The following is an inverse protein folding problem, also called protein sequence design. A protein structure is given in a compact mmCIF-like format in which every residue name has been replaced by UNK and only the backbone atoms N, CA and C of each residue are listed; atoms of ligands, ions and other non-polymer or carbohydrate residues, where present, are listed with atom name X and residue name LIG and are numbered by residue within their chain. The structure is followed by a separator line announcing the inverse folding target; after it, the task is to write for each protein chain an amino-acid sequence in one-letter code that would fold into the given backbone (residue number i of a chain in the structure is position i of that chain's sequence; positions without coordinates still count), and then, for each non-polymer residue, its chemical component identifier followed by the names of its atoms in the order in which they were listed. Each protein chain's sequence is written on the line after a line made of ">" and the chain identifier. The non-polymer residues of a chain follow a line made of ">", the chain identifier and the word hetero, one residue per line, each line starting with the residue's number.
data_IF_221431088501
#
_entry.id   IF_221431088501
#
_cell.length_a   1.000
_cell.length_b   1.000
_cell.length_c   1.000
_cell.angle_alpha   90.00
_cell.angle_beta   90.00
_cell.angle_gamma   90.00
#
_symmetry.space_group_name_H-M   'P 1'
#
loop_
_entity.id
_entity.type
_entity.pdbx_description
1 polymer ?
#
# COMPACT_ATOMS: atom_id res chain seq x y z
N UNK A 1 3.54 10.36 -9.86
CA UNK A 1 4.07 8.75 -9.31
C UNK A 1 5.09 8.83 -8.02
N UNK A 2 3.97 8.39 -6.93
CA UNK A 2 4.89 8.08 -5.67
C UNK A 2 4.95 6.33 -5.72
N UNK A 3 6.46 5.72 -5.09
CA UNK A 3 6.48 4.70 -4.70
C UNK A 3 6.60 4.26 -3.79
N UNK A 4 5.72 3.47 -2.40
CA UNK A 4 5.98 3.56 -1.60
C UNK A 4 6.24 1.79 -0.86
N UNK A 5 7.14 2.01 -0.69
CA UNK A 5 7.54 0.74 0.03
C UNK A 5 7.19 0.21 1.70
N UNK A 6 6.47 -0.56 2.35
CA UNK A 6 6.31 -0.87 3.53
C UNK A 6 8.05 -2.10 4.11
N UNK A 7 7.35 -2.52 5.43
CA UNK A 7 8.53 -3.57 5.88
C UNK A 7 7.78 -4.64 6.60
N UNK A 8 8.67 -5.62 7.03
CA UNK A 8 7.68 -6.95 7.33
C UNK A 8 7.16 -7.19 8.44
N UNK A 9 6.83 -5.54 9.26
CA UNK A 9 6.36 -5.24 10.39
C UNK A 9 4.50 -4.73 9.76
N UNK A 10 3.50 -4.67 10.79
CA UNK A 10 2.55 -3.50 10.70
C UNK A 10 3.02 -2.05 10.07
N UNK A 11 2.63 -1.76 8.56
CA UNK A 11 3.14 -0.70 7.98
C UNK A 11 1.28 -0.02 7.61
N UNK A 12 1.48 1.19 7.81
CA UNK A 12 0.50 1.85 7.03
C UNK A 12 0.81 3.27 6.25
N UNK A 13 0.32 2.46 4.96
CA UNK A 13 1.05 3.04 3.59
C UNK A 13 -0.09 3.65 2.89
N UNK A 14 0.05 5.30 2.84
CA UNK A 14 -1.15 6.32 1.80
C UNK A 14 -0.41 6.64 0.58
N UNK A 15 -1.25 6.05 -0.33
CA UNK A 15 -0.78 7.31 -2.00
C UNK A 15 -1.60 8.14 -1.52
N UNK A 16 -1.40 8.99 -2.41
CA UNK A 16 -2.01 10.44 -2.77
C UNK A 16 -3.02 10.35 -3.91
N UNK A 17 -3.14 11.43 -4.63
CA UNK A 17 -4.13 11.51 -5.88
C UNK A 17 -3.22 11.45 -7.20
N UNK A 18 -2.69 10.53 -7.00
CA UNK A 18 -1.43 9.97 -8.47
C UNK A 18 -1.53 8.68 -8.10
N UNK A 19 -1.47 8.14 -9.63
CA UNK A 19 -1.52 6.83 -9.63
C UNK A 19 0.05 6.68 -9.24
N UNK A 20 0.13 6.12 -7.93
CA UNK A 20 0.95 5.20 -7.13
C UNK A 20 1.07 4.11 -6.96
N UNK A 21 2.24 3.36 -6.72
CA UNK A 21 2.62 1.92 -6.80
C UNK A 21 3.19 1.32 -5.02
N UNK A 22 2.68 0.71 -4.13
CA UNK A 22 2.52 0.94 -3.15
C UNK A 22 2.69 -0.83 -2.75
N UNK A 23 4.12 -1.19 -2.21
CA UNK A 23 4.07 -2.53 -1.81
C UNK A 23 4.11 -3.06 0.20
N UNK A 24 3.23 -3.46 0.22
CA UNK A 24 3.41 -3.47 1.76
C UNK A 24 4.37 -4.73 2.40
N UNK A 25 4.77 -5.23 1.81
CA UNK A 25 5.49 -6.65 2.32
C UNK A 25 4.78 -7.78 3.32
N UNK A 26 5.23 -7.84 4.31
CA UNK A 26 4.53 -8.78 5.13
C UNK A 26 4.12 -8.25 6.53
N UNK A 27 3.14 -8.86 7.29
CA UNK A 27 2.79 -7.77 8.43
C UNK A 27 1.53 -7.50 8.36
N UNK A 28 0.32 -7.01 9.12
CA UNK A 28 -0.81 -6.46 8.57
C UNK A 28 -0.39 -5.45 8.40
N UNK A 29 -0.30 -4.77 7.40
CA UNK A 29 -0.25 -3.66 6.24
C UNK A 29 -1.71 -2.68 6.40
N UNK A 30 -1.83 -1.88 6.45
CA UNK A 30 -2.71 -0.22 6.45
C UNK A 30 -2.64 0.10 5.02
N UNK A 31 -3.29 -0.41 3.62
CA UNK A 31 -2.64 0.28 2.47
C UNK A 31 -3.95 1.20 2.41
N UNK A 32 -3.95 2.33 1.49
CA UNK A 32 -4.61 3.32 0.81
C UNK A 32 -4.31 4.04 -0.31
N UNK A 33 -4.59 3.64 -1.21
CA UNK A 33 -4.32 3.95 -2.47
C UNK A 33 -4.56 5.46 -2.72
N UNK A 34 -5.69 6.18 -2.12
CA UNK A 34 -5.76 7.61 -2.41
C UNK A 34 -7.08 7.67 -3.85
N UNK A 35 -6.65 8.81 -4.69
CA UNK A 35 -6.97 8.37 -5.66
C UNK A 35 -6.22 8.71 -6.78
N UNK A 36 -7.08 7.99 -8.18
CA UNK A 36 -5.72 7.59 -9.01
C UNK A 36 -5.92 6.32 -9.45
N UNK A 37 -5.30 5.99 -10.39
CA UNK A 37 -5.06 4.30 -10.30
C UNK A 37 -3.77 3.95 -9.58
N UNK A 38 -3.89 3.23 -9.02
CA UNK A 38 -2.89 2.60 -7.71
C UNK A 38 -2.32 1.57 -7.87
N UNK A 39 -1.51 0.65 -7.78
CA UNK A 39 -1.18 -0.70 -7.99
C UNK A 39 -0.31 -0.70 -6.27
N UNK A 40 -1.45 -1.60 -5.65
CA UNK A 40 -0.98 -1.94 -3.98
C UNK A 40 -0.35 -3.40 -4.66
N UNK A 41 0.67 -3.75 -3.86
CA UNK A 41 1.02 -5.81 -3.44
C UNK A 41 1.31 -6.03 -2.28
N UNK A 42 0.80 -6.25 -1.60
CA UNK A 42 0.94 -7.19 -0.41
C UNK A 42 1.42 -8.69 0.14
N UNK A 43 2.04 -8.57 0.31
CA UNK A 43 2.27 -10.67 0.76
C UNK A 43 1.36 -10.95 1.22
N UNK A 44 0.79 -9.90 2.34
CA UNK A 44 -0.10 -10.75 3.69
C UNK A 44 -1.60 -10.16 3.61
N UNK A 45 -2.48 -10.51 2.89
CA UNK A 45 -3.88 -9.70 2.84
C UNK A 45 -5.24 -9.85 3.66
N UNK A 46 -4.96 -8.59 4.46
CA UNK A 46 -5.97 -7.89 5.22
C UNK A 46 -6.67 -6.78 5.11
N UNK A 47 -6.85 -6.61 3.34
CA UNK A 47 -6.97 -5.77 2.23
C UNK A 47 -8.87 -5.64 2.94
N UNK A 48 -8.89 -4.65 4.38
CA UNK A 48 -10.70 -4.35 4.32
C UNK A 48 -10.72 -3.47 3.26
N UNK A 49 -11.25 -3.81 2.04
CA UNK A 49 -12.27 -3.25 1.12
C UNK A 49 -13.09 -2.12 1.65
#
# INVERSE_FOLDING_TARGET
>A
MAKIRGTNGNDTLQGGAENDSIVGLGGNDFLSGGAGNDTIRSLMFKVRC
#
